data_IF_569279637111
#
_entry.id   IF_569279637111
#
_cell.length_a   1.000
_cell.length_b   1.000
_cell.length_c   1.000
_cell.angle_alpha   90.00
_cell.angle_beta   90.00
_cell.angle_gamma   90.00
#
_symmetry.space_group_name_H-M   'P 1'
#
loop_
_entity.id
_entity.type
_entity.pdbx_description
1 polymer ?
#
# COMPACT_ATOMS: atom_id res chain seq x y z
N UNK A 1 -5.21 -6.60 23.31
CA UNK A 1 -4.55 -7.49 21.18
C UNK A 1 -3.35 -6.47 21.43
N UNK A 2 -2.39 -7.20 20.37
CA UNK A 2 -1.26 -5.64 19.84
C UNK A 2 -2.20 -4.45 19.17
N UNK A 3 -2.33 -3.69 19.10
CA UNK A 3 -2.38 -2.33 18.95
C UNK A 3 -1.60 -1.90 17.40
N UNK A 4 -2.60 -1.23 16.71
CA UNK A 4 -1.53 -1.27 15.34
C UNK A 4 -1.80 0.48 14.52
N UNK A 5 -0.57 1.04 14.25
CA UNK A 5 -0.66 2.24 13.88
C UNK A 5 -0.30 2.21 11.95
N UNK A 6 -1.20 2.72 11.04
CA UNK A 6 -0.78 2.56 9.58
C UNK A 6 -0.40 3.75 9.04
N UNK A 7 0.85 3.62 8.65
CA UNK A 7 1.42 5.02 7.75
C UNK A 7 0.04 5.17 6.83
N UNK A 8 -0.19 6.79 6.81
CA UNK A 8 -1.54 6.86 6.16
C UNK A 8 -0.72 8.64 5.24
N UNK A 9 0.56 7.82 5.15
CA UNK A 9 1.33 8.95 3.81
C UNK A 9 0.75 8.90 2.63
N UNK A 10 0.20 7.81 2.10
CA UNK A 10 -0.68 7.21 1.04
C UNK A 10 -1.55 8.41 0.93
N UNK A 11 -2.08 9.06 1.68
CA UNK A 11 -3.69 9.69 1.61
C UNK A 11 -3.00 11.59 0.87
N UNK A 12 -1.96 11.80 0.92
CA UNK A 12 -1.33 12.56 0.00
C UNK A 12 -0.66 12.33 -1.77
N UNK A 13 -0.17 11.51 -1.81
CA UNK A 13 0.09 10.67 -2.69
C UNK A 13 -1.24 10.91 -3.97
N UNK A 14 -0.94 10.74 -5.08
CA UNK A 14 -1.72 10.53 -6.51
C UNK A 14 -2.38 8.87 -6.15
N UNK A 15 -3.46 8.92 -6.61
CA UNK A 15 -4.41 7.65 -6.39
C UNK A 15 -3.67 7.04 -7.47
N UNK A 16 -3.66 5.74 -7.17
CA UNK A 16 -3.15 4.64 -7.37
C UNK A 16 -3.50 3.24 -7.58
N UNK A 17 -3.30 1.96 -7.89
CA UNK A 17 -3.79 0.91 -7.44
C UNK A 17 -3.41 0.53 -6.34
N UNK A 18 -2.50 0.76 -5.77
CA UNK A 18 -1.90 0.50 -4.30
C UNK A 18 -2.54 1.34 -3.31
N UNK A 19 -2.55 2.80 -3.62
CA UNK A 19 -3.37 3.67 -2.58
C UNK A 19 -4.92 3.65 -2.53
N UNK A 20 -5.23 3.34 -3.45
CA UNK A 20 -6.66 2.74 -4.18
C UNK A 20 -6.84 1.39 -2.72
N UNK A 21 -5.94 0.74 -3.20
CA UNK A 21 -5.92 -0.68 -2.11
C UNK A 21 -6.27 -0.41 -0.81
N UNK A 22 -4.91 0.46 0.10
CA UNK A 22 -4.77 0.85 0.95
C UNK A 22 -6.26 1.69 1.84
N UNK A 23 -7.39 2.31 1.46
CA UNK A 23 -8.59 3.25 1.18
C UNK A 23 -9.18 2.36 1.27
N UNK A 24 -9.50 1.14 0.65
CA UNK A 24 -10.73 0.36 0.35
C UNK A 24 -10.47 -0.47 1.98
N UNK A 25 -9.24 -1.18 1.91
CA UNK A 25 -8.75 -2.42 2.92
C UNK A 25 -9.61 -1.36 4.22
N UNK A 26 -8.72 -0.07 4.62
CA UNK A 26 -9.52 0.78 5.83
C UNK A 26 -11.15 0.59 5.93
N UNK A 27 -11.59 1.01 4.93
CA UNK A 27 -13.12 1.64 4.97
C UNK A 27 -13.33 0.13 5.32
N UNK A 28 -13.37 -0.81 4.73
CA UNK A 28 -14.02 -2.32 5.05
C UNK A 28 -13.42 -3.10 6.34
N UNK A 29 -12.15 -2.75 7.14
CA UNK A 29 -12.02 -2.76 8.21
C UNK A 29 -12.29 -2.13 9.83
N UNK A 30 -12.86 -0.65 9.45
CA UNK A 30 -13.32 0.00 10.38
C UNK A 30 -14.52 -0.67 11.14
N UNK A 31 -15.39 -1.08 10.18
CA UNK A 31 -16.82 -1.87 10.92
C UNK A 31 -16.74 -2.80 12.14
N UNK A 32 -15.33 -3.71 11.55
CA UNK A 32 -14.91 -4.83 12.21
C UNK A 32 -14.03 -4.60 13.74
N UNK A 33 -13.84 -3.43 13.55
CA UNK A 33 -12.95 -2.93 14.53
C UNK A 33 -13.17 -2.16 15.99
N UNK A 34 -12.78 -3.05 17.34
CA UNK A 34 -13.17 -2.39 18.17
C UNK A 34 -12.52 -0.64 17.80
N UNK A 35 -12.84 0.38 18.95
CA UNK A 35 -12.38 1.29 18.94
C UNK A 35 -11.16 1.61 19.51
N UNK A 36 -9.77 2.19 19.11
CA UNK A 36 -8.86 2.23 19.39
C UNK A 36 -7.76 0.64 19.32
N UNK A 37 -7.77 -0.49 18.85
CA UNK A 37 -7.07 -0.96 17.69
C UNK A 37 -6.57 -0.60 16.84
N UNK A 38 -6.66 0.35 16.01
CA UNK A 38 -6.39 0.78 14.68
C UNK A 38 -6.10 2.19 14.77
N UNK A 39 -4.80 2.98 14.49
CA UNK A 39 -4.71 4.19 14.27
C UNK A 39 -4.68 4.45 12.78
N UNK A 40 -4.94 6.01 12.18
CA UNK A 40 -3.82 6.16 11.28
C UNK A 40 -3.20 7.16 10.98
N UNK A 41 -2.33 7.45 11.02
CA UNK A 41 -0.78 8.77 11.24
C UNK A 41 -0.41 9.42 10.05
N UNK A 42 -1.11 10.02 10.23
CA UNK A 42 -0.89 11.12 8.50
C UNK A 42 -0.88 12.62 8.90
N UNK A 43 0.00 12.57 7.21
CA UNK A 43 0.47 13.97 7.17
C UNK A 43 -0.49 15.34 7.66
N UNK A 44 0.04 16.56 7.74
CA UNK A 44 -1.11 17.47 8.28
C UNK A 44 -1.77 17.99 6.90
N UNK A 45 -2.93 18.39 6.64
CA UNK A 45 -3.43 18.99 5.99
C UNK A 45 -4.22 18.02 4.41
N UNK A 46 -4.18 16.61 5.28
CA UNK A 46 -4.53 15.51 4.49
C UNK A 46 -6.06 15.68 4.30
N UNK A 47 -7.10 15.12 3.37
CA UNK A 47 -8.57 14.69 3.36
C UNK A 47 -8.37 13.22 3.52
N UNK A 48 -8.62 12.88 4.54
CA UNK A 48 -9.07 11.55 4.91
C UNK A 48 -10.55 11.15 5.36
N UNK A 49 -11.00 10.10 4.90
CA UNK A 49 -12.47 9.48 5.68
C UNK A 49 -12.84 9.60 6.91
N UNK A 50 -13.80 9.67 6.96
CA UNK A 50 -14.49 9.80 8.72
C UNK A 50 -14.51 8.32 9.00
N UNK A 51 -14.09 7.74 9.77
CA UNK A 51 -13.94 6.57 10.17
C UNK A 51 -14.59 6.36 11.64
N UNK A 52 -15.48 5.19 11.75
CA UNK A 52 -16.30 5.15 12.83
C UNK A 52 -15.01 5.07 14.52
N UNK A 53 -13.92 3.61 13.81
CA UNK A 53 -13.73 2.90 14.86
C UNK A 53 -12.15 3.25 14.92
N UNK A 54 -11.45 3.49 13.38
CA UNK A 54 -10.12 3.93 13.08
C UNK A 54 -9.98 5.19 13.47
N UNK A 55 -8.79 5.31 14.45
CA UNK A 55 -8.72 7.01 14.61
C UNK A 55 -7.84 7.34 14.12
N UNK A 56 -8.41 8.65 14.13
CA UNK A 56 -6.75 9.37 12.65
C UNK A 56 -6.03 10.34 13.79
N UNK A 57 -4.51 10.15 13.08
CA UNK A 57 -3.99 11.20 13.85
C UNK A 57 -2.88 12.11 12.97
N UNK A 58 -3.17 13.22 13.04
CA UNK A 58 -2.35 14.09 12.53
C UNK A 58 -0.83 14.29 13.41
N UNK A 59 0.51 14.26 12.65
CA UNK A 59 1.35 14.24 13.12
C UNK A 59 2.23 15.19 12.27
N UNK A 60 3.19 15.83 12.98
CA UNK A 60 3.41 17.00 12.87
C UNK A 60 4.44 17.13 11.61
N UNK A 61 3.99 18.45 10.56
CA UNK A 61 5.20 18.19 8.88
C UNK A 61 6.22 17.66 9.22
N UNK A 62 6.61 17.31 7.67
CA UNK A 62 7.87 16.69 7.67
C UNK A 62 8.37 17.16 6.03
N UNK A 63 9.28 17.55 5.56
CA UNK A 63 9.92 17.51 4.41
C UNK A 63 10.25 15.96 3.63
N UNK A 64 9.53 15.67 2.79
CA UNK A 64 10.27 14.48 1.79
C UNK A 64 10.26 13.14 2.67
N UNK A 65 10.22 12.54 1.69
CA UNK A 65 9.70 10.64 2.31
C UNK A 65 11.17 10.90 3.85
N UNK A 66 12.52 10.70 3.75
CA UNK A 66 12.69 10.50 4.87
C UNK A 66 12.52 11.43 6.13
N UNK A 67 12.07 12.75 5.90
CA UNK A 67 11.03 13.41 7.26
C UNK A 67 10.26 12.34 7.62
N UNK A 68 9.19 12.34 6.83
CA UNK A 68 7.90 11.12 7.01
C UNK A 68 8.53 10.21 8.29
N UNK A 69 9.95 9.55 7.18
CA UNK A 69 10.08 8.62 8.26
C UNK A 69 10.32 8.72 9.82
N UNK A 70 11.13 9.71 9.72
CA UNK A 70 11.33 10.30 11.23
C UNK A 70 10.30 10.57 12.05
N UNK A 71 9.40 11.26 11.84
CA UNK A 71 8.34 11.30 12.10
C UNK A 71 7.46 10.24 12.78
N UNK A 72 7.39 9.21 11.72
CA UNK A 72 6.03 8.21 12.01
C UNK A 72 6.92 7.37 12.90
N UNK A 73 8.53 6.98 12.51
CA UNK A 73 8.73 6.21 13.30
C UNK A 73 9.47 6.96 14.38
N UNK A 74 9.57 8.17 15.19
CA UNK A 74 9.15 8.74 16.59
C UNK A 74 7.87 8.49 16.98
N UNK A 75 6.95 8.91 16.70
CA UNK A 75 5.35 8.42 16.60
C UNK A 75 5.50 6.75 17.48
N UNK A 76 5.64 5.81 16.93
CA UNK A 76 5.15 4.48 17.09
C UNK A 76 6.45 4.01 18.24
N UNK A 77 7.56 4.83 18.38
CA UNK A 77 8.49 4.59 19.30
C UNK A 77 7.93 4.78 20.70
N UNK A 78 6.54 6.30 20.77
CA UNK A 78 6.18 6.64 22.07
C UNK A 78 5.16 6.00 21.73
N UNK A 79 4.64 5.55 21.62
CA UNK A 79 3.02 5.19 21.53
C UNK A 79 3.00 3.45 21.37
N UNK A 80 4.29 2.98 21.42
CA UNK A 80 4.48 1.31 21.96
C UNK A 80 3.83 0.55 20.60
N UNK A 81 3.14 0.98 19.94
CA UNK A 81 2.28 0.46 18.82
C UNK A 81 3.23 -0.44 17.74
N UNK A 82 2.33 -1.64 17.10
CA UNK A 82 3.33 -2.21 15.93
C UNK A 82 2.82 -1.29 14.57
N UNK A 83 3.31 -1.32 13.59
CA UNK A 83 3.33 -0.79 12.44
C UNK A 83 2.59 -1.48 11.21
N UNK A 84 1.47 -1.20 10.30
CA UNK A 84 0.64 -1.54 9.79
C UNK A 84 1.00 -0.88 7.97
N UNK A 85 2.42 -1.42 7.43
CA UNK A 85 2.72 -0.89 5.85
C UNK A 85 1.17 -1.15 4.82
N UNK A 86 0.69 -0.81 4.54
CA UNK A 86 -0.29 -1.25 3.29
C UNK A 86 0.47 -0.42 1.81
N UNK A 87 1.66 0.02 1.77
CA UNK A 87 1.70 0.56 0.44
C UNK A 87 3.06 0.02 -0.23
N UNK A 88 3.65 -0.95 0.34
CA UNK A 88 5.30 -1.84 -0.37
C UNK A 88 6.17 -0.92 1.05
N UNK A 89 5.78 -0.02 2.10
CA UNK A 89 6.57 0.91 2.63
C UNK A 89 6.56 0.61 4.36
N UNK A 90 7.33 0.47 4.86
CA UNK A 90 7.55 0.49 6.11
C UNK A 90 8.77 1.43 6.75
N UNK A 91 8.42 1.19 8.24
CA UNK A 91 8.72 2.49 8.89
C UNK A 91 10.32 2.00 9.49
N UNK A 92 11.20 1.77 7.68
CA UNK A 92 12.62 1.32 8.11
C UNK A 92 13.74 1.56 8.76
N UNK A 93 13.62 2.75 9.50
CA UNK A 93 14.40 3.18 10.76
C UNK A 93 14.12 3.12 12.05
N UNK A 94 12.91 2.24 12.37
CA UNK A 94 12.13 2.62 13.61
C UNK A 94 12.39 1.03 14.09
N UNK A 95 12.92 0.68 15.45
CA UNK A 95 14.18 -0.13 15.89
C UNK A 95 12.79 -0.70 17.40
N UNK A 96 11.50 -0.42 17.04
CA UNK A 96 10.33 -1.03 18.16
C UNK A 96 9.43 -2.33 17.45
N UNK A 97 8.45 -2.52 17.87
CA UNK A 97 7.62 -3.65 17.96
C UNK A 97 7.73 -3.74 16.13
N UNK A 98 7.34 -5.14 16.42
CA UNK A 98 7.69 -5.97 14.68
C UNK A 98 6.06 -5.47 13.94
N UNK A 99 5.86 -5.53 13.05
CA UNK A 99 4.55 -5.43 12.37
C UNK A 99 3.91 -5.59 11.04
N UNK A 100 3.09 -5.64 10.46
CA UNK A 100 2.70 -6.41 9.43
C UNK A 100 2.88 -5.30 7.99
N UNK A 101 3.28 -6.16 7.09
CA UNK A 101 3.67 -5.21 6.03
C UNK A 101 2.60 -5.93 4.42
N UNK A 102 1.77 -5.41 3.65
CA UNK A 102 1.36 -5.63 2.48
C UNK A 102 2.41 -5.28 1.18
N UNK A 103 2.83 -6.17 0.60
CA UNK A 103 4.20 -6.03 -0.74
C UNK A 103 2.94 -6.59 -1.84
N UNK A 104 2.54 -5.80 -2.38
CA UNK A 104 1.55 -5.94 -3.90
C UNK A 104 2.47 -6.66 -4.99
N UNK A 105 3.53 -6.39 -5.18
CA UNK A 105 4.91 -6.76 -5.81
C UNK A 105 5.94 -7.02 -5.88
N UNK A 106 7.25 -6.97 -6.30
CA UNK A 106 8.22 -6.98 -6.46
C UNK A 106 8.99 -6.43 -7.39
N UNK A 107 7.59 -5.66 -8.35
CA UNK A 107 8.70 -5.78 -9.80
C UNK A 107 9.90 -4.79 -10.00
N UNK A 108 10.16 -3.93 -8.86
CA UNK A 108 11.43 -2.83 -8.48
C UNK A 108 12.77 -3.96 -9.05
N UNK A 109 12.56 -5.27 -8.25
CA UNK A 109 13.66 -5.86 -7.85
C UNK A 109 13.70 -6.78 -9.11
N UNK A 110 12.00 -7.44 -9.67
CA UNK A 110 12.45 -8.40 -10.86
C UNK A 110 12.41 -7.39 -12.03
N UNK A 111 12.13 -6.58 -12.28
CA UNK A 111 12.07 -5.97 -13.89
C UNK A 111 12.80 -4.68 -13.69
N UNK A 112 14.34 -4.33 -13.26
CA UNK A 112 15.08 -3.16 -13.40
C UNK A 112 15.18 -2.53 -14.80
N UNK A 113 14.80 -3.26 -15.97
CA UNK A 113 14.19 -2.91 -16.81
C UNK A 113 13.43 -1.82 -16.77
N UNK A 114 12.76 -2.00 -16.44
CA UNK A 114 11.27 -0.63 -16.69
C UNK A 114 12.00 0.34 -15.90
N UNK A 115 12.65 0.64 -15.36
CA UNK A 115 13.13 1.80 -14.64
C UNK A 115 14.38 2.45 -14.91
N UNK A 116 14.34 3.03 -16.17
CA UNK A 116 15.60 3.47 -17.25
C UNK A 116 16.17 4.95 -17.14
N UNK A 117 14.95 5.77 -16.19
CA UNK A 117 15.10 6.98 -16.21
C UNK A 117 15.95 7.06 -14.66
N UNK A 118 16.38 8.27 -14.53
CA UNK A 118 16.90 9.09 -12.97
C UNK A 118 16.26 8.55 -11.83
N UNK A 119 14.31 8.77 -12.17
CA UNK A 119 13.50 9.26 -11.20
C UNK A 119 13.50 7.66 -11.41
N UNK A 120 13.15 6.66 -12.06
CA UNK A 120 12.74 5.25 -11.75
C UNK A 120 13.96 4.69 -11.00
N UNK A 121 15.14 4.99 -11.26
CA UNK A 121 16.35 4.10 -11.11
C UNK A 121 16.51 4.63 -9.11
N UNK A 122 16.06 5.47 -9.18
CA UNK A 122 16.18 6.14 -7.45
C UNK A 122 14.99 5.62 -6.79
N UNK A 123 13.98 4.83 -7.26
CA UNK A 123 12.68 4.97 -7.19
C UNK A 123 12.50 3.29 -6.81
N UNK A 124 13.30 2.54 -7.72
CA UNK A 124 13.96 1.57 -7.75
C UNK A 124 14.88 1.26 -6.81
N UNK A 125 15.47 1.96 -6.18
CA UNK A 125 16.57 1.48 -4.98
C UNK A 125 15.81 1.85 -4.01
N UNK A 126 14.99 2.67 -3.48
CA UNK A 126 14.28 3.46 -2.35
C UNK A 126 13.41 1.74 -2.48
N UNK A 127 12.89 1.39 -3.22
CA UNK A 127 11.94 0.33 -2.91
C UNK A 127 12.60 -1.16 -2.64
N UNK A 128 13.51 -1.15 -3.55
CA UNK A 128 14.36 -3.17 -3.40
C UNK A 128 14.87 -2.77 -1.59
N UNK A 129 15.44 -1.51 -1.16
CA UNK A 129 15.36 -1.21 0.17
C UNK A 129 14.38 -1.39 1.13
N UNK A 130 13.20 -0.89 0.57
CA UNK A 130 12.04 -1.51 1.75
C UNK A 130 11.64 -2.40 1.82
N UNK A 131 11.83 -3.44 0.55
CA UNK A 131 11.69 -4.76 0.52
C UNK A 131 12.56 -5.61 1.37
N UNK A 132 13.87 -4.70 1.01
CA UNK A 132 14.62 -6.05 2.16
C UNK A 132 14.71 -5.69 3.59
N UNK A 133 14.01 -4.61 4.04
CA UNK A 133 13.45 -3.82 5.68
C UNK A 133 11.91 -4.77 5.61
N UNK A 134 11.03 -5.18 5.07
CA UNK A 134 10.29 -5.70 5.22
C UNK A 134 10.58 -7.80 5.54
N UNK A 135 11.04 -8.02 4.53
CA UNK A 135 12.05 -9.63 4.40
C UNK A 135 11.79 -9.41 6.11
N UNK A 136 13.31 -8.47 6.68
CA UNK A 136 14.07 -8.98 7.43
C UNK A 136 12.99 -8.07 8.99
N UNK A 137 12.48 -7.82 8.92
CA UNK A 137 11.30 -6.73 9.97
C UNK A 137 9.75 -7.08 9.90
N UNK A 138 9.56 -7.49 9.46
CA UNK A 138 7.59 -7.79 9.15
C UNK A 138 7.59 -9.30 10.02
N UNK A 139 6.59 -8.90 11.19
CA UNK A 139 6.24 -10.12 11.49
C UNK A 139 5.52 -11.15 10.64
N UNK A 140 4.95 -10.18 9.53
CA UNK A 140 3.60 -11.13 8.84
C UNK A 140 3.94 -10.27 7.58
N UNK A 141 3.83 -10.84 6.23
CA UNK A 141 3.81 -10.27 4.85
C UNK A 141 2.38 -10.71 4.41
N UNK A 142 1.53 -9.88 4.64
CA UNK A 142 0.13 -9.87 3.39
C UNK A 142 0.68 -9.55 1.54
N UNK A 143 0.41 -10.35 0.98
CA UNK A 143 0.96 -10.21 -0.55
C UNK A 143 -0.78 -10.02 -1.13
N UNK A 144 -0.69 -10.16 -2.56
CA UNK A 144 -2.35 -9.58 -3.33
C UNK A 144 -2.44 -11.23 -4.26
N UNK A 145 -1.36 -12.19 -4.47
CA UNK A 145 -1.10 -13.36 -5.42
C UNK A 145 -0.51 -14.63 -4.88
N UNK A 146 -0.56 -15.75 -5.34
CA UNK A 146 0.55 -16.66 -5.09
C UNK A 146 1.60 -16.09 -6.17
N UNK A 147 1.83 -15.65 -7.39
CA UNK A 147 2.79 -15.35 -7.78
C UNK A 147 3.23 -14.34 -7.11
N UNK A 148 3.35 -13.27 -6.84
CA UNK A 148 3.81 -12.41 -6.05
C UNK A 148 4.48 -12.80 -4.56
N UNK A 149 3.54 -14.11 -4.16
CA UNK A 149 4.40 -14.24 -2.74
C UNK A 149 5.51 -15.22 -3.36
N UNK A 150 5.19 -16.23 -4.35
CA UNK A 150 6.80 -16.83 -4.92
C UNK A 150 7.92 -15.92 -5.44
N UNK A 151 7.46 -14.96 -5.74
CA UNK A 151 8.93 -13.93 -6.11
C UNK A 151 8.93 -13.18 -5.00
N UNK A 152 8.41 -12.78 -3.77
CA UNK A 152 9.25 -12.27 -2.37
C UNK A 152 9.60 -13.74 -1.99
N UNK A 153 9.90 -14.86 -2.17
CA UNK A 153 10.50 -15.91 -1.59
C UNK A 153 11.67 -15.86 -2.01
N UNK A 154 11.44 -15.83 -3.67
CA UNK A 154 12.58 -15.96 -4.81
C UNK A 154 13.75 -14.52 -4.89
N UNK A 155 12.79 -13.56 -4.24
CA UNK A 155 14.19 -12.24 -4.62
C UNK A 155 14.79 -12.24 -3.18
N UNK A 156 13.82 -12.21 -1.90
CA UNK A 156 14.38 -11.76 -0.40
C UNK A 156 14.24 -13.13 0.56
N UNK A 157 14.50 -14.17 -0.36
CA UNK A 157 14.63 -15.24 0.23
C UNK A 157 13.35 -15.47 2.03
N UNK A 158 12.26 -14.92 1.79
CA UNK A 158 11.30 -15.05 2.98
C UNK A 158 10.54 -16.04 3.04
N UNK A 159 10.80 -16.84 4.55
CA UNK A 159 10.25 -17.88 4.66
C UNK A 159 8.61 -18.02 3.70
N UNK A 160 8.47 -18.95 3.64
CA UNK A 160 6.96 -18.94 2.87
C UNK A 160 5.67 -18.76 3.37
N UNK A 161 5.80 -19.41 5.10
CA UNK A 161 5.04 -19.44 6.06
C UNK A 161 4.57 -17.89 6.97
N UNK A 162 5.54 -16.75 6.62
CA UNK A 162 5.55 -15.70 7.02
C UNK A 162 4.63 -14.97 6.13
N UNK A 163 4.14 -15.40 5.12
CA UNK A 163 3.92 -14.21 3.81
C UNK A 163 2.24 -15.04 3.72
N UNK A 164 0.95 -14.64 3.71
CA UNK A 164 0.07 -14.89 3.57
C UNK A 164 -0.92 -13.99 2.29
N UNK A 165 -1.27 -14.99 1.46
CA UNK A 165 -1.72 -13.98 0.70
C UNK A 165 -3.65 -13.58 0.63
N UNK A 166 -3.94 -12.56 0.38
CA UNK A 166 -4.94 -11.77 0.37
C UNK A 166 -5.58 -11.43 -1.37
N UNK A 167 -6.17 -11.67 -2.31
CA UNK A 167 -6.55 -11.35 -3.26
C UNK A 167 -7.29 -10.40 -3.40
N UNK A 168 -7.01 -8.99 -4.26
CA UNK A 168 -7.65 -8.19 -4.40
C UNK A 168 -9.13 -8.04 -5.11
N UNK A 169 -9.64 -7.35 -4.25
CA UNK A 169 -11.63 -7.39 -4.36
C UNK A 169 -11.94 -6.22 -5.22
N UNK A 170 -12.35 -6.81 -6.02
CA UNK A 170 -13.41 -5.78 -7.28
C UNK A 170 -14.55 -4.83 -6.63
N UNK A 171 -15.09 -4.78 -5.43
CA UNK A 171 -16.59 -4.51 -5.27
C UNK A 171 -16.75 -2.71 -5.57
N UNK A 172 -15.21 -2.39 -5.30
CA UNK A 172 -14.98 -1.04 -5.79
C UNK A 172 -15.50 -0.13 -6.80
N UNK A 173 -15.63 -1.27 -7.64
CA UNK A 173 -15.91 -1.18 -8.96
C UNK A 173 -17.68 -1.18 -9.10
N UNK A 174 -18.11 -1.85 -7.94
CA UNK A 174 -19.67 -1.73 -8.27
C UNK A 174 -20.21 0.12 -8.25
N UNK A 175 -19.54 1.00 -7.61
CA UNK A 175 -19.27 2.58 -7.05
C UNK A 175 -19.18 3.11 -8.41
N UNK A 176 -18.45 2.63 -9.69
CA UNK A 176 -18.15 3.24 -10.53
C UNK A 176 -19.41 3.52 -11.57
N UNK A 177 -19.88 4.89 -12.12
CA UNK A 177 -20.71 5.28 -12.82
C UNK A 177 -20.28 5.01 -14.17
N UNK A 178 -20.67 4.20 -15.18
CA UNK A 178 -20.56 4.04 -15.83
C UNK A 178 -20.45 5.43 -17.29
N UNK A 179 -19.19 5.78 -17.66
CA UNK A 179 -20.07 6.96 -18.69
C UNK A 179 -19.98 6.55 -19.64
N UNK A 180 -20.96 6.90 -20.95
CA UNK A 180 -21.39 6.28 -21.89
C UNK A 180 -20.26 7.10 -22.78
N UNK A 181 -19.74 8.34 -22.55
CA UNK A 181 -19.17 9.31 -23.41
C UNK A 181 -17.71 8.39 -23.50
N UNK A 182 -17.46 7.46 -23.00
CA UNK A 182 -16.08 7.04 -22.99
C UNK A 182 -15.49 6.15 -24.22
N UNK A 183 -17.14 5.46 -24.78
CA UNK A 183 -17.24 4.93 -25.80
C UNK A 183 -17.68 5.62 -27.39
N UNK A 184 -16.88 6.54 -27.21
CA UNK A 184 -17.19 7.89 -28.68
C UNK A 184 -16.04 7.82 -28.87
N UNK A 185 -16.04 9.24 -29.72
CA UNK A 185 -15.42 10.13 -30.31
C UNK A 185 -13.89 10.34 -29.49
N UNK A 186 -14.05 10.29 -28.19
CA UNK A 186 -13.01 10.37 -27.44
C UNK A 186 -12.58 9.12 -26.83
N UNK A 187 -12.64 7.80 -27.59
CA UNK A 187 -11.65 6.78 -27.12
C UNK A 187 -10.49 6.79 -28.41
N UNK A 188 -9.42 6.61 -27.52
CA UNK A 188 -8.13 5.97 -28.27
C UNK A 188 -8.09 4.92 -28.63
N UNK A 189 -9.30 4.05 -28.68
CA UNK A 189 -9.82 2.68 -29.27
C UNK A 189 -10.91 2.32 -29.93
N UNK A 190 -10.95 3.37 -31.11
CA UNK A 190 -12.58 3.53 -31.77
C UNK A 190 -13.19 2.33 -32.02
N UNK A 191 -12.20 0.84 -32.06
CA UNK A 191 -12.86 -0.27 -32.77
C UNK A 191 -13.19 -1.66 -31.52
N UNK A 192 -12.92 -0.97 -30.27
CA UNK A 192 -13.49 -1.29 -29.24
C UNK A 192 -15.29 -1.22 -29.35
N UNK A 193 -16.20 -1.89 -28.83
CA UNK A 193 -17.61 -2.30 -29.05
C UNK A 193 -18.18 -2.55 -27.42
N UNK A 194 -18.93 -1.70 -26.95
CA UNK A 194 -19.29 -2.06 -25.58
C UNK A 194 -19.67 -4.13 -25.61
N UNK A 195 -19.11 -4.53 -24.74
CA UNK A 195 -19.37 -5.66 -24.25
C UNK A 195 -19.01 -7.05 -25.21
N UNK A 196 -18.12 -6.22 -26.48
CA UNK A 196 -17.23 -7.06 -26.92
C UNK A 196 -15.92 -7.59 -27.10
N UNK A 197 -15.33 -7.11 -25.40
CA UNK A 197 -13.47 -6.99 -25.36
C UNK A 197 -13.97 -7.39 -23.72
N UNK A 198 -12.64 -8.33 -23.27
CA UNK A 198 -12.48 -8.65 -21.95
C UNK A 198 -11.07 -7.51 -21.38
N UNK A 199 -11.12 -7.04 -20.11
CA UNK A 199 -10.43 -6.02 -19.42
C UNK A 199 -10.23 -6.72 -18.44
N UNK A 200 -8.44 -7.01 -18.58
CA UNK A 200 -7.62 -7.24 -17.22
C UNK A 200 -6.93 -6.18 -16.87
N UNK A 201 -6.75 -6.02 -15.20
CA UNK A 201 -5.89 -5.16 -14.88
C UNK A 201 -4.34 -5.89 -14.14
N UNK A 202 -4.43 -6.83 -14.19
CA UNK A 202 -3.18 -7.39 -13.49
C UNK A 202 -2.25 -8.12 -14.49
N UNK A 203 -2.27 -8.00 -15.49
CA UNK A 203 -1.55 -8.41 -16.80
C UNK A 203 -0.37 -7.09 -17.29
N UNK A 204 -0.60 -6.00 -16.93
CA UNK A 204 0.64 -4.93 -17.40
C UNK A 204 1.53 -5.41 -16.91
#
# INVERSE_FOLDING_TARGET
MPKYTVDGSFFVQQLSGIQRYAREILAAMDPMLEPGELEVAVPPDCIVPEYRNIKVVTLPQSSGILGWQRVYGRYLAQSGRCWLGMCNVIPMFHRGNEGIAVVHDVCYKARPDFYTDLRGRTSAVWHCMQYAAIAKKARKIVTVSEFSKSEIVKYYHVNPEKITVVYNAWQHMQRVRPDPMLFGEYSKWPQLKKGEYYFCLLYT
#
